data_IF_122127133222
#
_entry.id   IF_122127133222
#
_cell.length_a   1.000
_cell.length_b   1.000
_cell.length_c   1.000
_cell.angle_alpha   90.00
_cell.angle_beta   90.00
_cell.angle_gamma   90.00
#
_symmetry.space_group_name_H-M   'P 1'
#
loop_
_entity.id
_entity.type
_entity.pdbx_description
1 polymer ?
#
# COMPACT_ATOMS: atom_id res chain seq x y z
N UNK A 1 28.69 16.29 -6.77
CA UNK A 1 28.07 16.67 -5.42
C UNK A 1 29.44 15.32 -5.06
N UNK A 2 29.84 15.71 -3.65
CA UNK A 2 31.20 14.57 -3.05
C UNK A 2 29.52 13.01 -3.09
N UNK A 3 30.06 11.97 -3.34
CA UNK A 3 29.31 10.99 -3.17
C UNK A 3 28.41 10.58 -1.52
N UNK A 4 29.04 10.83 -0.56
CA UNK A 4 28.67 10.85 0.82
C UNK A 4 27.72 11.80 0.95
N UNK A 5 27.54 12.63 0.31
CA UNK A 5 26.15 14.14 0.57
C UNK A 5 25.30 13.49 0.25
N UNK A 6 25.16 13.41 -1.32
CA UNK A 6 23.65 12.76 -1.97
C UNK A 6 23.42 11.42 -0.91
N UNK A 7 24.13 10.40 -0.74
CA UNK A 7 23.54 9.43 0.68
C UNK A 7 23.08 9.98 1.65
N UNK A 8 23.43 11.16 2.70
CA UNK A 8 22.83 11.75 3.75
C UNK A 8 21.93 12.30 3.42
N UNK A 9 21.44 12.75 2.06
CA UNK A 9 20.69 13.58 1.92
C UNK A 9 19.18 12.26 1.83
N UNK A 10 19.89 11.01 0.73
CA UNK A 10 18.88 10.18 0.52
C UNK A 10 18.09 9.39 1.94
N UNK A 11 19.09 9.06 3.05
CA UNK A 11 19.53 8.38 4.27
C UNK A 11 17.83 9.44 5.02
N UNK A 12 18.37 10.79 4.79
CA UNK A 12 17.66 11.96 5.42
C UNK A 12 16.18 11.62 5.43
N UNK A 13 15.93 11.92 4.07
CA UNK A 13 14.88 11.55 2.95
C UNK A 13 13.79 10.85 3.86
N UNK A 14 14.92 9.18 3.30
CA UNK A 14 14.13 7.97 4.03
C UNK A 14 13.52 8.05 5.28
N UNK A 15 14.02 8.54 6.07
CA UNK A 15 14.03 8.72 7.54
C UNK A 15 13.08 9.29 7.81
N UNK A 16 12.98 10.58 6.84
CA UNK A 16 11.77 11.52 7.05
C UNK A 16 10.14 10.69 6.54
N UNK A 17 9.93 9.93 5.69
CA UNK A 17 8.94 9.35 5.34
C UNK A 17 8.65 8.19 6.27
N UNK A 18 9.56 6.96 6.79
CA UNK A 18 9.48 6.32 7.78
C UNK A 18 8.83 7.10 9.33
N UNK A 19 9.15 8.46 9.43
CA UNK A 19 8.67 8.76 10.40
C UNK A 19 7.20 9.52 10.00
N UNK A 20 6.91 10.12 8.77
CA UNK A 20 5.11 10.53 8.53
C UNK A 20 4.12 9.40 8.32
N UNK A 21 4.85 8.42 7.84
CA UNK A 21 4.04 7.18 8.04
C UNK A 21 3.59 6.94 9.07
N UNK A 22 4.75 6.59 10.26
CA UNK A 22 4.45 6.42 11.71
C UNK A 22 3.53 7.61 12.44
N UNK A 23 4.02 8.81 12.00
CA UNK A 23 3.34 9.46 12.81
C UNK A 23 1.74 9.68 12.43
N UNK A 24 1.47 9.75 10.81
CA UNK A 24 -0.01 9.69 10.16
C UNK A 24 -0.82 8.57 11.30
N UNK A 25 0.05 7.13 10.60
CA UNK A 25 -0.55 6.11 11.48
C UNK A 25 -1.24 6.46 12.99
N UNK A 26 -0.22 7.11 14.18
CA UNK A 26 -0.52 7.29 15.29
C UNK A 26 -1.50 8.23 15.12
N UNK A 27 -1.72 9.26 14.59
CA UNK A 27 -2.40 10.48 14.38
C UNK A 27 -4.14 9.77 14.12
N UNK A 28 -4.15 8.51 13.09
CA UNK A 28 -5.55 8.02 12.58
C UNK A 28 -5.76 6.96 13.80
N UNK A 29 -5.02 6.36 14.49
CA UNK A 29 -5.24 5.55 15.51
C UNK A 29 -5.33 6.26 16.89
N UNK A 30 -4.91 7.15 17.06
CA UNK A 30 -5.54 8.71 17.97
C UNK A 30 -6.96 9.26 17.79
N UNK A 31 -6.81 9.47 17.02
CA UNK A 31 -8.61 9.75 16.53
C UNK A 31 -9.96 9.39 16.27
N UNK A 32 -9.32 7.54 15.78
CA UNK A 32 -10.08 6.62 15.84
C UNK A 32 -10.78 6.34 17.26
N UNK A 33 -9.44 6.59 18.32
CA UNK A 33 -9.65 6.09 19.77
C UNK A 33 -10.47 7.40 20.63
N UNK A 34 -10.29 8.49 19.58
CA UNK A 34 -11.37 9.43 20.11
C UNK A 34 -12.19 9.66 19.86
N UNK A 35 -12.98 9.27 18.74
CA UNK A 35 -14.26 9.42 18.44
C UNK A 35 -15.27 7.75 18.18
N UNK A 36 -14.29 7.02 18.16
CA UNK A 36 -15.32 5.83 17.73
C UNK A 36 -15.77 4.92 19.07
N UNK A 37 -15.28 4.94 20.55
CA UNK A 37 -15.28 4.86 21.74
C UNK A 37 -17.04 5.31 22.25
N UNK A 38 -17.26 4.45 22.89
CA UNK A 38 -18.19 5.44 24.12
C UNK A 38 -17.88 5.96 25.03
N UNK A 39 -18.86 6.29 26.07
CA UNK A 39 -18.46 6.89 27.20
C UNK A 39 -17.81 6.28 28.02
N UNK A 40 -18.01 4.97 28.29
CA UNK A 40 -17.26 4.00 28.95
C UNK A 40 -15.69 3.60 28.20
N UNK A 41 -15.21 3.82 27.37
CA UNK A 41 -14.16 3.30 26.64
C UNK A 41 -14.01 2.23 26.40
N UNK A 42 -15.26 1.79 25.48
CA UNK A 42 -15.69 0.83 24.96
C UNK A 42 -15.59 1.11 23.33
N UNK A 43 -15.04 0.01 22.44
CA UNK A 43 -15.52 0.27 20.87
C UNK A 43 -16.58 -0.97 20.76
N UNK A 44 -17.75 -0.56 20.91
CA UNK A 44 -18.72 -1.32 20.65
C UNK A 44 -18.74 -1.98 19.23
N UNK A 45 -19.20 -3.34 19.04
CA UNK A 45 -19.81 -3.93 17.80
C UNK A 45 -21.07 -4.15 18.06
N UNK A 46 -21.98 -3.93 17.20
CA UNK A 46 -23.55 -4.57 17.11
C UNK A 46 -23.79 -6.02 16.34
N UNK A 47 -24.37 -6.73 16.92
CA UNK A 47 -24.38 -7.88 16.32
C UNK A 47 -26.21 -7.99 16.41
N UNK A 48 -26.52 -7.56 14.96
CA UNK A 48 -27.94 -7.40 14.68
C UNK A 48 -28.40 -8.95 14.71
N UNK A 49 -29.77 -8.79 15.49
CA UNK A 49 -30.59 -10.29 16.08
C UNK A 49 -30.00 -11.38 15.54
N UNK A 50 -29.02 -11.99 17.02
CA UNK A 50 -29.30 -13.00 17.12
C UNK A 50 -30.35 -14.30 16.99
N UNK A 51 -30.36 -15.12 17.00
CA UNK A 51 -31.96 -15.42 16.46
C UNK A 51 -31.66 -17.37 16.04
N UNK A 52 -31.94 -18.41 17.44
CA UNK A 52 -31.20 -19.70 17.24
C UNK A 52 -32.31 -20.26 17.46
N UNK A 53 -32.72 -21.46 17.05
CA UNK A 53 -33.91 -22.45 17.78
C UNK A 53 -33.59 -23.60 18.73
N UNK A 54 -32.07 -23.60 19.25
CA UNK A 54 -31.23 -23.97 19.80
C UNK A 54 -31.12 -23.75 21.62
N UNK A 55 -30.90 -24.50 22.68
CA UNK A 55 -30.74 -24.16 23.41
C UNK A 55 -29.90 -22.98 24.26
N UNK A 56 -28.85 -23.28 23.09
CA UNK A 56 -27.17 -22.10 23.46
C UNK A 56 -26.93 -21.66 22.78
N UNK A 57 -26.37 -20.10 22.44
CA UNK A 57 -25.10 -20.06 21.43
C UNK A 57 -23.74 -19.80 22.09
N UNK A 58 -22.70 -20.28 21.33
CA UNK A 58 -21.71 -20.42 21.79
C UNK A 58 -20.72 -19.65 21.27
N UNK A 59 -19.38 -19.17 21.52
CA UNK A 59 -18.49 -18.78 20.84
C UNK A 59 -17.63 -20.08 20.25
N UNK A 60 -17.29 -20.14 19.21
CA UNK A 60 -16.23 -21.10 18.53
C UNK A 60 -14.75 -21.17 19.29
N UNK A 61 -14.05 -22.04 18.94
CA UNK A 61 -12.46 -22.13 19.77
C UNK A 61 -11.38 -21.62 19.11
N UNK A 62 -11.79 -20.61 18.59
CA UNK A 62 -10.39 -19.72 17.83
C UNK A 62 -10.08 -18.61 18.24
N UNK A 63 -11.45 -17.88 18.65
CA UNK A 63 -11.55 -16.41 18.88
C UNK A 63 -11.10 -16.04 20.50
N UNK A 64 -10.88 -16.56 21.43
CA UNK A 64 -10.67 -16.43 22.52
C UNK A 64 -9.39 -17.19 23.39
N UNK A 65 -8.56 -17.43 22.41
CA UNK A 65 -7.20 -18.34 22.22
C UNK A 65 -6.17 -17.10 22.90
N UNK A 66 -5.67 -17.12 24.36
CA UNK A 66 -4.52 -16.70 24.12
C UNK A 66 -3.16 -16.98 24.49
N UNK A 67 -2.68 -16.29 22.72
CA UNK A 67 -1.29 -16.91 22.38
C UNK A 67 -0.40 -16.56 23.13
N UNK A 68 1.06 -17.29 24.31
CA UNK A 68 1.74 -16.90 25.37
C UNK A 68 2.31 -16.22 24.57
N UNK A 69 1.66 -14.45 24.85
CA UNK A 69 2.75 -13.26 24.79
C UNK A 69 4.45 -13.19 25.45
N UNK A 70 5.14 -12.55 24.56
CA UNK A 70 6.48 -12.11 25.25
C UNK A 70 6.30 -11.69 26.56
N UNK A 71 7.95 -12.26 27.68
CA UNK A 71 8.21 -12.31 28.85
C UNK A 71 7.55 -11.68 29.62
N UNK A 72 6.71 -11.63 30.92
CA UNK A 72 6.00 -10.43 31.79
C UNK A 72 6.65 -9.22 32.04
N UNK A 73 7.87 -8.63 31.18
CA UNK A 73 8.37 -7.32 31.91
C UNK A 73 8.15 -6.55 31.26
N UNK A 74 7.27 -6.50 29.93
CA UNK A 74 7.06 -5.80 29.16
C UNK A 74 5.66 -5.04 29.07
N UNK A 75 4.97 -5.94 29.36
CA UNK A 75 3.16 -5.65 29.41
C UNK A 75 2.62 -5.24 30.69
N UNK A 76 2.66 -4.66 31.41
CA UNK A 76 1.83 -4.44 32.56
C UNK A 76 0.55 -3.33 32.16
N UNK A 77 1.01 -2.73 30.60
CA UNK A 77 0.02 -2.37 30.26
C UNK A 77 -1.53 -2.48 29.19
N UNK A 78 -1.79 -4.35 29.34
CA UNK A 78 -2.36 -4.77 28.38
C UNK A 78 -3.68 -5.00 29.38
N UNK A 79 -4.10 -3.82 29.73
CA UNK A 79 -5.43 -4.44 30.65
C UNK A 79 -6.80 -4.48 29.41
N UNK A 80 -7.54 -5.70 28.98
CA UNK A 80 -8.54 -5.61 28.06
C UNK A 80 -9.86 -6.43 28.96
N UNK A 81 -10.43 -5.32 28.58
CA UNK A 81 -12.17 -5.38 29.35
C UNK A 81 -13.15 -5.63 28.39
N UNK A 82 -14.00 -7.06 28.36
CA UNK A 82 -14.92 -6.87 27.15
C UNK A 82 -15.95 -6.88 27.44
N UNK A 83 -16.77 -6.78 27.11
CA UNK A 83 -18.10 -5.80 27.85
C UNK A 83 -19.04 -6.87 26.72
N UNK A 84 -20.12 -7.58 27.37
CA UNK A 84 -20.97 -8.13 26.61
C UNK A 84 -22.55 -7.52 27.23
N UNK A 85 -23.13 -7.30 26.16
CA UNK A 85 -24.72 -6.35 26.48
C UNK A 85 -25.57 -7.11 25.77
N UNK A 86 -26.94 -7.93 25.83
CA UNK A 86 -27.53 -8.91 25.44
C UNK A 86 -29.23 -8.41 26.07
N UNK A 87 -29.53 -8.10 25.08
CA UNK A 87 -31.49 -7.76 25.28
C UNK A 87 -31.90 -8.60 24.62
N UNK A 88 -33.00 -9.70 25.24
CA UNK A 88 -34.00 -10.02 24.70
C UNK A 88 -35.19 -9.36 23.96
N UNK A 89 -35.39 -10.01 22.73
CA UNK A 89 -36.19 -9.15 21.56
C UNK A 89 -37.78 -9.55 22.27
N UNK A 90 -37.97 -10.96 22.93
CA UNK A 90 -38.88 -11.34 23.70
C UNK A 90 -39.73 -10.66 25.10
N UNK A 91 -40.53 -9.85 25.60
CA UNK A 91 -40.41 -9.33 26.85
C UNK A 91 -40.68 -10.42 28.02
N UNK A 92 -40.97 -11.70 27.56
CA UNK A 92 -41.43 -12.30 28.33
C UNK A 92 -40.11 -12.90 29.04
N UNK A 93 -38.94 -13.43 28.26
CA UNK A 93 -38.05 -13.86 28.31
C UNK A 93 -36.51 -13.54 29.37
N UNK A 94 -36.34 -13.93 30.59
CA UNK A 94 -34.75 -13.64 31.16
C UNK A 94 -34.07 -14.18 30.41
N UNK A 95 -32.70 -13.91 29.56
CA UNK A 95 -31.76 -14.54 29.70
C UNK A 95 -30.62 -14.28 29.96
N UNK A 96 -29.40 -15.16 30.19
CA UNK A 96 -27.94 -15.97 31.14
C UNK A 96 -26.96 -15.19 30.00
N UNK A 97 -26.41 -14.74 30.19
CA UNK A 97 -24.99 -14.30 29.26
C UNK A 97 -23.52 -15.01 30.70
N UNK A 98 -22.74 -16.07 30.10
CA UNK A 98 -22.02 -16.42 31.18
C UNK A 98 -20.57 -16.76 30.28
N UNK A 99 -19.40 -16.02 30.97
CA UNK A 99 -18.22 -16.79 30.74
C UNK A 99 -17.53 -17.68 31.54
N UNK A 100 -17.37 -19.05 30.94
CA UNK A 100 -16.25 -19.98 31.84
C UNK A 100 -15.38 -20.70 31.33
N UNK A 101 -14.83 -21.79 32.16
CA UNK A 101 -13.38 -22.28 30.95
C UNK A 101 -14.28 -23.27 30.49
N UNK A 102 -13.24 -23.12 29.00
CA UNK A 102 -13.71 -24.11 27.57
C UNK A 102 -14.29 -25.37 28.19
N UNK A 103 -13.31 -26.02 28.72
CA UNK A 103 -13.83 -27.46 28.89
C UNK A 103 -14.84 -27.95 30.48
N UNK A 104 -15.15 -26.85 30.83
CA UNK A 104 -16.19 -26.55 32.32
C UNK A 104 -17.91 -26.32 31.36
N UNK A 105 -17.52 -25.58 30.14
CA UNK A 105 -18.66 -25.31 29.36
C UNK A 105 -18.66 -26.06 28.36
N UNK A 106 -18.00 -26.81 27.93
CA UNK A 106 -18.01 -28.24 27.18
C UNK A 106 -18.80 -29.56 28.15
N UNK A 107 -18.60 -29.43 29.45
CA UNK A 107 -18.90 -30.29 29.91
C UNK A 107 -20.59 -30.20 30.25
N UNK A 108 -21.01 -28.88 30.66
CA UNK A 108 -22.10 -28.53 30.88
C UNK A 108 -23.01 -28.74 29.36
N UNK A 109 -22.25 -28.69 28.56
CA UNK A 109 -23.25 -28.20 26.70
C UNK A 109 -23.05 -30.22 26.28
N UNK A 110 -23.15 -30.66 26.90
CA UNK A 110 -22.79 -32.28 26.60
C UNK A 110 -23.87 -32.55 26.11
N UNK A 111 -24.62 -33.30 25.16
CA UNK A 111 -25.74 -33.78 24.26
C UNK A 111 -26.93 -32.49 24.22
N UNK A 112 -26.73 -31.08 24.41
CA UNK A 112 -27.67 -30.25 24.49
C UNK A 112 -26.94 -29.89 22.89
N UNK A 113 -28.65 -29.55 22.09
CA UNK A 113 -28.03 -29.08 20.83
C UNK A 113 -27.96 -27.31 20.93
N UNK A 114 -26.94 -26.58 21.02
CA UNK A 114 -26.44 -25.17 20.57
C UNK A 114 -25.97 -25.23 19.16
N UNK A 115 -26.09 -24.01 18.56
CA UNK A 115 -25.61 -22.84 17.91
C UNK A 115 -23.81 -22.27 18.02
N UNK A 116 -22.89 -23.03 17.64
CA UNK A 116 -21.94 -22.49 17.73
C UNK A 116 -21.71 -20.93 16.67
N UNK A 117 -21.14 -19.95 16.88
CA UNK A 117 -20.61 -18.76 16.30
C UNK A 117 -19.18 -19.15 15.17
N UNK A 118 -19.31 -19.06 14.01
CA UNK A 118 -18.42 -19.44 13.26
C UNK A 118 -17.39 -18.36 13.04
N UNK A 119 -18.15 -17.39 12.51
CA UNK A 119 -17.48 -15.74 11.28
C UNK A 119 -18.58 -14.72 11.68
N UNK A 120 -17.97 -13.65 11.68
CA UNK A 120 -18.47 -12.27 11.93
C UNK A 120 -18.77 -11.12 10.62
N UNK A 121 -19.62 -11.48 9.75
CA UNK A 121 -19.37 -10.49 8.49
C UNK A 121 -18.99 -8.94 8.94
N UNK A 122 -18.97 -8.39 8.45
CA UNK A 122 -18.55 -6.72 8.63
C UNK A 122 -19.90 -5.82 8.50
N UNK A 123 -20.78 -6.65 7.96
CA UNK A 123 -22.15 -6.05 7.60
C UNK A 123 -23.06 -6.29 9.43
N UNK A 124 -22.24 -7.45 9.98
CA UNK A 124 -23.25 -7.85 11.72
C UNK A 124 -24.10 -8.94 11.71
N UNK A 125 -23.72 -9.60 9.89
CA UNK A 125 -24.45 -11.02 10.39
C UNK A 125 -23.52 -11.95 10.55
N UNK A 126 -24.02 -12.63 11.51
CA UNK A 126 -23.21 -14.29 12.31
C UNK A 126 -23.95 -15.28 11.51
N UNK A 127 -22.62 -16.20 10.96
CA UNK A 127 -22.92 -17.52 10.73
C UNK A 127 -22.33 -18.21 11.80
N UNK A 128 -23.51 -19.37 11.80
CA UNK A 128 -23.30 -20.40 13.08
C UNK A 128 -23.15 -22.24 12.37
N UNK A 129 -22.77 -22.43 13.00
CA UNK A 129 -22.41 -24.26 13.30
C UNK A 129 -23.60 -24.95 14.21
N UNK A 130 -24.62 -25.60 13.51
CA UNK A 130 -25.17 -26.06 14.72
C UNK A 130 -24.57 -27.61 15.26
N UNK A 131 -24.39 -27.68 16.39
CA UNK A 131 -24.26 -28.98 17.42
C UNK A 131 -25.47 -29.72 17.39
N UNK A 132 -26.05 -30.78 17.03
CA UNK A 132 -27.42 -31.75 17.79
C UNK A 132 -26.89 -32.22 19.33
N UNK A 133 -28.20 -32.37 19.68
CA UNK A 133 -28.30 -32.93 20.92
C UNK A 133 -29.89 -32.74 21.49
N UNK A 134 -29.92 -33.70 22.05
CA UNK A 134 -31.65 -34.24 22.75
C UNK A 134 -31.81 -33.93 24.20
N UNK A 135 -30.68 -33.40 24.65
CA UNK A 135 -30.49 -32.94 26.28
C UNK A 135 -30.86 -31.29 26.67
N UNK A 136 -31.49 -31.69 27.85
CA UNK A 136 -32.02 -29.91 28.50
C UNK A 136 -30.74 -29.55 29.54
N UNK A 137 -29.93 -28.85 29.25
CA UNK A 137 -29.13 -28.51 30.51
C UNK A 137 -29.64 -27.97 31.53
N UNK A 138 -29.23 -28.30 32.97
CA UNK A 138 -29.62 -27.17 34.18
C UNK A 138 -29.53 -26.50 34.01
N UNK A 139 -30.11 -25.07 34.82
CA UNK A 139 -30.69 -23.95 34.77
C UNK A 139 -28.67 -23.15 35.01
N UNK A 140 -28.40 -22.39 33.85
CA UNK A 140 -26.84 -21.75 33.51
C UNK A 140 -26.50 -20.65 34.81
N UNK A 141 -27.49 -20.33 35.71
CA UNK A 141 -27.17 -19.11 37.11
C UNK A 141 -27.13 -20.25 38.22
N UNK A 142 -27.33 -21.54 38.22
CA UNK A 142 -27.55 -22.36 39.38
C UNK A 142 -25.56 -22.99 39.29
N UNK A 143 -25.05 -22.82 38.50
CA UNK A 143 -23.43 -23.48 37.84
C UNK A 143 -22.65 -22.15 38.27
N UNK A 144 -21.41 -23.07 39.61
CA UNK A 144 -20.63 -22.66 39.98
C UNK A 144 -19.05 -22.32 39.53
N UNK A 145 -19.17 -22.87 37.96
CA UNK A 145 -17.88 -22.56 37.46
C UNK A 145 -17.48 -21.33 36.25
N UNK A 146 -19.04 -20.60 36.42
CA UNK A 146 -19.00 -19.48 35.72
C UNK A 146 -18.02 -18.02 36.36
N UNK A 147 -16.85 -17.70 35.45
CA UNK A 147 -15.90 -16.36 36.14
C UNK A 147 -16.79 -15.41 36.44
N UNK A 148 -17.47 -15.20 35.18
CA UNK A 148 -18.53 -13.99 35.01
C UNK A 148 -19.65 -14.27 34.75
N UNK A 149 -21.00 -13.75 34.88
CA UNK A 149 -22.29 -13.82 34.17
C UNK A 149 -23.12 -13.14 34.96
N UNK A 150 -24.29 -12.77 34.39
CA UNK A 150 -25.28 -11.65 34.25
C UNK A 150 -26.66 -12.77 34.00
N UNK A 151 -27.83 -12.47 34.42
CA UNK A 151 -28.99 -13.08 34.41
C UNK A 151 -30.09 -12.07 34.77
N UNK A 152 -31.23 -11.78 33.79
CA UNK A 152 -32.38 -11.31 34.12
C UNK A 152 -33.10 -10.73 32.75
N UNK A 153 -34.31 -10.31 32.98
CA UNK A 153 -35.53 -9.40 32.11
C UNK A 153 -34.76 -8.32 31.63
N UNK A 154 -35.00 -8.06 30.50
CA UNK A 154 -34.27 -6.45 29.45
C UNK A 154 -33.00 -6.98 29.09
N UNK A 155 -31.63 -5.53 29.12
CA UNK A 155 -30.74 -5.47 29.03
C UNK A 155 -30.20 -6.28 29.53
N UNK A 156 -29.38 -7.00 29.75
CA UNK A 156 -28.00 -7.54 30.79
C UNK A 156 -27.05 -7.03 30.21
N UNK A 157 -26.34 -6.64 31.22
CA UNK A 157 -24.88 -6.28 30.69
C UNK A 157 -23.42 -7.04 31.80
N UNK A 158 -22.76 -7.80 31.18
CA UNK A 158 -21.98 -8.59 31.35
C UNK A 158 -20.63 -7.83 31.19
N UNK A 159 -19.35 -7.29 32.28
CA UNK A 159 -18.44 -7.02 32.33
C UNK A 159 -17.41 -8.08 32.69
N UNK A 160 -16.45 -8.35 32.11
CA UNK A 160 -15.19 -9.26 32.13
C UNK A 160 -13.83 -8.68 32.09
N UNK A 161 -12.83 -8.85 33.04
CA UNK A 161 -11.56 -8.41 32.40
C UNK A 161 -10.84 -9.47 32.19
N UNK A 162 -10.16 -9.62 31.22
CA UNK A 162 -9.91 -10.67 30.46
C UNK A 162 -8.19 -11.02 31.61
N UNK A 163 -8.41 -12.54 31.38
CA UNK A 163 -7.48 -13.14 31.67
C UNK A 163 -6.67 -14.28 31.10
N UNK A 164 -5.11 -14.91 31.39
CA UNK A 164 -4.65 -16.00 30.36
C UNK A 164 -5.68 -17.26 30.73
N UNK A 165 -5.86 -18.02 29.45
CA UNK A 165 -6.57 -19.18 29.67
C UNK A 165 -7.45 -19.91 27.93
N UNK A 166 -7.96 -20.25 28.56
CA UNK A 166 -9.02 -20.66 27.31
C UNK A 166 -10.54 -20.47 27.78
N UNK A 167 -11.14 -20.07 27.12
CA UNK A 167 -12.86 -19.11 27.76
C UNK A 167 -13.91 -19.43 26.70
N UNK A 168 -15.07 -19.83 26.74
CA UNK A 168 -16.04 -19.75 25.74
C UNK A 168 -17.36 -19.20 26.99
N UNK A 169 -17.61 -18.21 25.61
CA UNK A 169 -18.96 -17.39 26.18
C UNK A 169 -20.46 -18.16 25.89
N UNK A 170 -21.37 -17.79 26.57
CA UNK A 170 -22.50 -18.78 26.52
C UNK A 170 -23.90 -17.68 26.48
N UNK A 171 -24.49 -17.28 25.47
CA UNK A 171 -26.12 -16.78 25.52
C UNK A 171 -27.02 -18.00 25.77
N UNK A 172 -28.04 -17.63 26.80
CA UNK A 172 -28.87 -18.89 26.84
C UNK A 172 -30.37 -18.40 27.38
N UNK A 173 -31.16 -18.84 27.56
CA UNK A 173 -32.11 -18.73 27.93
C UNK A 173 -31.92 -18.73 29.42
N UNK A 174 -32.57 -18.08 30.59
CA UNK A 174 -32.25 -18.20 32.10
C UNK A 174 -33.22 -19.77 32.54
N UNK A 175 -34.17 -20.25 31.52
CA UNK A 175 -34.85 -21.46 32.13
C UNK A 175 -34.44 -22.43 31.34
N UNK A 176 -33.05 -22.51 30.66
CA UNK A 176 -32.67 -23.39 29.78
C UNK A 176 -33.58 -23.56 28.34
N UNK A 177 -34.60 -23.28 28.45
CA UNK A 177 -35.22 -23.38 26.76
C UNK A 177 -35.06 -22.88 26.11
N UNK A 178 -35.25 -23.97 24.83
CA UNK A 178 -34.73 -23.53 23.44
C UNK A 178 -35.50 -22.27 22.63
N UNK A 179 -34.58 -21.68 21.70
CA UNK A 179 -34.93 -20.60 21.26
C UNK A 179 -35.01 -19.24 21.62
N UNK A 180 -33.80 -18.86 21.01
CA UNK A 180 -33.00 -17.53 21.74
C UNK A 180 -33.23 -16.38 20.68
N UNK A 181 -33.64 -15.35 20.99
CA UNK A 181 -33.76 -14.16 19.64
C UNK A 181 -33.63 -12.72 20.65
N UNK A 182 -32.09 -12.21 20.50
CA UNK A 182 -31.38 -11.08 21.65
C UNK A 182 -31.16 -10.52 20.30
N UNK A 183 -30.41 -8.78 20.70
CA UNK A 183 -29.44 -8.43 19.71
C UNK A 183 -28.12 -8.49 21.26
N UNK A 184 -27.23 -8.38 20.43
CA UNK A 184 -26.14 -8.52 21.22
C UNK A 184 -24.94 -7.02 20.62
N UNK A 185 -24.36 -7.10 21.69
CA UNK A 185 -23.50 -5.43 21.45
C UNK A 185 -22.23 -6.18 22.21
N UNK A 186 -21.04 -6.20 21.16
CA UNK A 186 -19.97 -6.65 22.30
C UNK A 186 -19.11 -5.97 22.17
N UNK A 187 -18.48 -5.30 23.48
CA UNK A 187 -17.39 -3.92 23.60
C UNK A 187 -16.69 -4.38 24.11
N UNK A 188 -15.09 -3.90 23.49
CA UNK A 188 -13.70 -4.08 23.83
C UNK A 188 -13.26 -2.73 24.26
N UNK A 189 -12.41 -2.73 25.72
CA UNK A 189 -11.39 -1.78 26.03
C UNK A 189 -10.14 -2.36 26.11
N UNK A 190 -9.09 -1.47 25.70
CA UNK A 190 -7.85 -1.56 26.05
C UNK A 190 -7.39 -0.36 26.45
N UNK A 191 -6.09 -0.55 27.73
CA UNK A 191 -5.92 0.19 28.41
C UNK A 191 -4.26 0.73 27.33
N UNK A 192 -4.06 -0.46 26.57
CA UNK A 192 -2.72 -0.31 25.77
C UNK A 192 -2.54 0.71 24.51
N UNK A 193 -4.02 0.88 23.93
CA UNK A 193 -4.14 1.50 22.38
C UNK A 193 -4.12 2.97 22.52
N UNK A 194 -3.61 3.77 23.87
CA UNK A 194 -3.71 5.53 23.91
C UNK A 194 -1.86 5.50 24.28
N UNK A 195 -1.73 4.60 24.83
CA UNK A 195 -0.29 4.48 25.21
C UNK A 195 0.68 4.10 24.11
N UNK A 196 0.03 3.13 22.96
CA UNK A 196 0.79 2.89 21.96
C UNK A 196 0.85 3.97 20.83
N UNK A 197 -0.70 4.63 20.68
CA UNK A 197 -0.73 5.88 19.83
C UNK A 197 0.10 6.69 19.86
N UNK A 198 0.39 7.18 21.15
CA UNK A 198 0.96 8.24 21.88
C UNK A 198 2.51 8.38 21.43
N UNK A 199 3.02 6.51 21.66
CA UNK A 199 3.97 5.99 21.71
C UNK A 199 4.61 6.03 20.15
N UNK A 200 3.92 5.69 19.18
CA UNK A 200 4.08 5.73 17.43
C UNK A 200 3.86 7.25 17.04
N UNK A 201 2.96 8.16 17.64
CA UNK A 201 2.74 9.72 17.73
C UNK A 201 4.75 10.11 17.64
N UNK A 202 5.20 10.38 19.09
CA UNK A 202 5.82 11.12 19.25
C UNK A 202 7.06 10.08 18.71
N UNK A 203 7.24 8.88 18.11
CA UNK A 203 8.51 8.51 17.50
C UNK A 203 8.55 9.39 16.10
N UNK A 204 7.33 8.94 15.50
CA UNK A 204 7.35 9.69 14.28
C UNK A 204 7.80 11.08 14.54
N UNK A 205 7.82 11.95 14.92
CA UNK A 205 7.41 13.58 15.44
C UNK A 205 8.94 13.39 15.52
N UNK A 206 9.50 12.31 16.68
CA UNK A 206 11.60 12.66 16.75
C UNK A 206 12.16 12.50 15.43
N UNK A 207 11.40 11.08 14.84
CA UNK A 207 12.39 11.07 13.37
C UNK A 207 12.10 12.25 12.78
N UNK A 208 11.05 12.88 12.01
CA UNK A 208 10.39 14.03 11.97
C UNK A 208 11.99 14.97 11.77
N UNK A 209 11.85 15.46 13.36
CA UNK A 209 12.45 16.55 13.77
C UNK A 209 14.15 16.15 13.67
N UNK A 210 14.76 14.65 13.46
CA UNK A 210 15.86 14.32 13.42
C UNK A 210 16.27 13.90 11.90
N UNK A 211 15.23 13.82 11.27
CA UNK A 211 15.29 13.65 9.49
C UNK A 211 15.57 15.37 8.42
N UNK A 212 14.47 16.26 9.28
CA UNK A 212 14.77 17.94 9.14
C UNK A 212 16.22 18.26 9.41
N UNK A 213 16.60 18.16 10.24
CA UNK A 213 18.36 18.41 10.81
C UNK A 213 19.04 17.84 10.08
N UNK A 214 18.92 16.75 9.76
CA UNK A 214 19.97 16.20 8.59
C UNK A 214 20.25 16.51 7.14
N UNK A 215 18.81 16.77 6.82
CA UNK A 215 18.26 17.43 5.78
C UNK A 215 19.10 19.13 5.37
N UNK A 216 18.66 19.74 6.76
CA UNK A 216 18.93 20.96 6.31
C UNK A 216 20.37 21.28 6.77
N UNK A 217 21.22 20.54 7.36
CA UNK A 217 22.77 20.68 7.56
C UNK A 217 23.51 19.76 6.48
N UNK A 218 23.06 18.65 5.51
CA UNK A 218 23.22 18.75 3.95
C UNK A 218 22.98 19.83 3.49
N UNK A 219 22.06 20.68 3.34
CA UNK A 219 21.56 21.66 2.33
C UNK A 219 22.54 23.05 3.19
N UNK A 220 23.16 23.32 4.05
CA UNK A 220 23.85 24.65 4.07
C UNK A 220 25.24 24.69 4.10
N UNK A 221 25.47 23.82 2.93
CA UNK A 221 27.23 23.27 2.79
C UNK A 221 27.36 23.91 1.41
N UNK A 222 26.51 25.07 0.70
CA UNK A 222 26.94 25.00 -0.63
C UNK A 222 26.61 26.74 -0.75
N UNK A 223 26.99 27.58 -0.09
CA UNK A 223 26.19 29.12 0.14
C UNK A 223 28.54 29.86 -0.56
N UNK A 224 28.85 28.62 -0.87
CA UNK A 224 30.59 29.42 -0.51
C UNK A 224 31.19 29.01 -1.55
N UNK A 225 31.19 28.41 -2.90
CA UNK A 225 32.36 28.39 -3.87
C UNK A 225 31.60 28.06 -5.06
N UNK A 226 31.23 29.32 -5.77
CA UNK A 226 31.17 29.26 -7.42
C UNK A 226 32.74 29.68 -7.59
N UNK A 227 33.43 28.31 -8.17
CA UNK A 227 34.46 28.09 -9.20
C UNK A 227 34.72 29.37 -10.22
N UNK A 228 35.72 29.67 -10.86
CA UNK A 228 36.04 30.28 -11.83
C UNK A 228 35.25 30.00 -13.09
N UNK A 229 34.58 30.66 -13.90
CA UNK A 229 34.22 30.81 -15.82
C UNK A 229 35.81 30.61 -16.64
N UNK A 230 35.47 28.93 -17.15
CA UNK A 230 37.07 28.42 -18.07
C UNK A 230 35.65 29.21 -19.41
N UNK A 231 36.63 30.14 -19.72
CA UNK A 231 36.54 30.46 -21.22
C UNK A 231 36.41 29.38 -21.72
N UNK A 232 35.23 29.01 -22.53
CA UNK A 232 35.19 28.13 -24.02
C UNK A 232 34.96 29.08 -24.70
N UNK A 233 35.89 28.85 -26.06
CA UNK A 233 35.84 29.17 -27.73
C UNK A 233 34.41 29.20 -27.69
N UNK A 234 33.34 30.22 -28.37
CA UNK A 234 32.39 30.23 -28.81
C UNK A 234 32.50 29.67 -30.07
N UNK A 235 32.26 28.79 -30.31
CA UNK A 235 32.22 28.28 -31.58
C UNK A 235 30.56 28.30 -31.91
N UNK A 236 30.52 28.80 -32.93
CA UNK A 236 29.26 29.21 -33.68
C UNK A 236 27.67 29.23 -33.15
N UNK A 237 27.04 29.92 -33.27
CA UNK A 237 25.68 30.40 -33.04
C UNK A 237 24.96 29.10 -33.99
N UNK A 238 24.93 27.83 -34.10
CA UNK A 238 23.70 27.20 -34.83
C UNK A 238 22.55 27.18 -34.16
N UNK A 239 21.21 27.98 -35.02
CA UNK A 239 20.38 28.17 -34.60
C UNK A 239 19.50 26.75 -33.47
N UNK A 240 18.70 27.22 -32.40
CA UNK A 240 18.67 26.29 -31.25
C UNK A 240 17.20 25.44 -32.02
N UNK A 241 17.18 24.63 -32.67
CA UNK A 241 15.94 23.92 -33.20
C UNK A 241 15.82 23.52 -31.71
N UNK A 242 14.55 22.98 -31.74
CA UNK A 242 14.04 22.97 -30.49
C UNK A 242 14.44 21.16 -29.87
N UNK A 243 15.07 21.26 -29.31
CA UNK A 243 15.42 20.26 -28.42
C UNK A 243 14.31 19.26 -27.56
N UNK A 244 13.94 18.28 -28.17
CA UNK A 244 12.80 17.49 -27.18
C UNK A 244 13.49 17.60 -25.60
N UNK A 245 12.63 18.12 -24.64
CA UNK A 245 12.91 17.94 -23.53
C UNK A 245 13.58 16.37 -22.68
N UNK A 246 12.84 15.58 -23.35
CA UNK A 246 12.71 14.09 -23.10
C UNK A 246 13.55 13.15 -24.30
N UNK A 247 14.34 12.43 -24.60
CA UNK A 247 15.23 11.63 -25.33
C UNK A 247 15.15 10.48 -24.73
N UNK A 248 14.19 9.60 -25.37
CA UNK A 248 14.72 8.41 -25.31
C UNK A 248 15.28 7.54 -26.25
N UNK A 249 16.16 6.67 -26.16
CA UNK A 249 16.70 5.72 -27.16
C UNK A 249 16.99 4.01 -26.74
N UNK A 250 16.55 3.39 -27.60
CA UNK A 250 16.66 1.77 -27.79
C UNK A 250 17.03 1.40 -28.68
N UNK A 251 18.20 0.71 -28.95
CA UNK A 251 18.87 -0.06 -29.77
C UNK A 251 18.39 -1.80 -29.46
N UNK A 252 18.47 -2.39 -30.40
CA UNK A 252 17.87 -4.19 -30.24
C UNK A 252 19.69 -4.54 -30.31
N UNK A 253 20.24 -5.50 -29.08
CA UNK A 253 21.11 -6.16 -29.07
C UNK A 253 21.46 -7.75 -29.65
N UNK A 254 21.78 -7.59 -30.98
CA UNK A 254 21.46 -8.79 -31.73
C UNK A 254 23.17 -9.45 -31.74
N UNK A 255 22.97 -10.86 -31.51
CA UNK A 255 21.63 -11.83 -31.45
C UNK A 255 20.86 -12.03 -30.09
N UNK A 256 19.85 -11.80 -30.10
CA UNK A 256 19.12 -12.51 -28.77
C UNK A 256 18.45 -13.77 -28.89
N UNK A 257 18.78 -14.12 -27.55
CA UNK A 257 18.17 -15.34 -27.13
C UNK A 257 17.10 -15.89 -27.27
N UNK A 258 16.68 -16.85 -28.00
CA UNK A 258 14.61 -17.39 -27.95
C UNK A 258 14.28 -17.43 -26.52
N UNK A 259 15.05 -18.16 -25.36
CA UNK A 259 14.57 -18.70 -24.57
C UNK A 259 14.79 -18.10 -23.24
N UNK A 260 15.81 -17.20 -23.30
CA UNK A 260 15.81 -16.26 -21.80
C UNK A 260 15.19 -15.57 -21.35
N UNK A 261 14.29 -15.17 -22.27
CA UNK A 261 13.09 -14.40 -21.78
C UNK A 261 11.99 -14.44 -20.79
N UNK A 262 12.15 -16.11 -20.45
CA UNK A 262 11.21 -16.58 -19.49
C UNK A 262 11.86 -16.34 -18.33
N UNK A 263 13.45 -16.71 -18.40
CA UNK A 263 14.10 -16.56 -16.84
C UNK A 263 14.28 -15.03 -16.98
N UNK A 264 14.77 -14.26 -17.14
CA UNK A 264 14.98 -12.87 -17.28
C UNK A 264 14.04 -12.32 -16.32
N UNK A 265 12.47 -12.27 -16.38
CA UNK A 265 12.05 -11.74 -14.92
C UNK A 265 12.22 -12.04 -13.92
N UNK A 266 12.81 -13.52 -13.62
CA UNK A 266 13.51 -13.35 -11.98
C UNK A 266 14.49 -12.93 -11.67
N UNK A 267 15.37 -12.92 -12.58
CA UNK A 267 16.93 -12.28 -12.54
C UNK A 267 16.49 -10.49 -12.44
N UNK A 268 15.65 -10.12 -13.00
CA UNK A 268 14.84 -8.72 -12.74
C UNK A 268 14.22 -8.58 -10.88
N UNK A 269 13.69 -9.45 -10.26
CA UNK A 269 13.08 -9.19 -9.64
C UNK A 269 14.10 -8.58 -8.13
N UNK A 270 15.35 -8.90 -8.09
CA UNK A 270 15.92 -8.02 -6.97
C UNK A 270 16.06 -6.64 -7.49
N UNK A 271 16.39 -5.98 -9.05
CA UNK A 271 15.81 -4.65 -9.32
C UNK A 271 14.61 -4.17 -8.95
N UNK A 272 13.57 -5.00 -8.76
CA UNK A 272 12.52 -4.56 -8.79
C UNK A 272 11.93 -3.86 -7.13
N UNK A 273 12.64 -4.82 -6.49
CA UNK A 273 12.63 -4.70 -5.24
C UNK A 273 13.37 -3.14 -4.54
N UNK A 274 14.58 -3.02 -5.73
CA UNK A 274 14.90 -1.44 -5.07
C UNK A 274 14.80 -0.36 -5.53
N UNK A 275 14.00 -0.55 -6.85
CA UNK A 275 12.99 0.06 -7.93
C UNK A 275 11.96 0.64 -7.12
N UNK A 276 11.05 -0.23 -6.21
CA UNK A 276 9.94 0.08 -5.20
C UNK A 276 10.41 1.67 -4.56
N UNK A 277 11.75 0.95 -3.79
CA UNK A 277 12.41 1.71 -2.97
C UNK A 277 12.45 3.42 -3.48
N UNK A 278 13.12 2.82 -4.69
CA UNK A 278 13.54 4.40 -5.23
C UNK A 278 12.47 5.02 -6.15
N UNK A 279 11.24 4.47 -6.28
CA UNK A 279 10.59 5.21 -6.72
C UNK A 279 9.49 6.08 -5.87
N UNK A 280 9.62 5.35 -4.30
CA UNK A 280 8.70 5.95 -3.08
C UNK A 280 9.77 7.19 -2.98
N UNK A 281 11.24 7.05 -2.90
CA UNK A 281 11.54 8.28 -2.73
C UNK A 281 11.36 9.59 -3.86
N UNK A 282 11.04 8.84 -5.02
CA UNK A 282 11.29 10.07 -6.23
C UNK A 282 10.08 10.75 -6.35
N UNK A 283 8.72 10.01 -5.85
CA UNK A 283 7.19 10.64 -5.64
C UNK A 283 7.45 11.33 -4.97
N UNK A 284 7.99 11.16 -3.31
CA UNK A 284 8.41 12.07 -2.49
C UNK A 284 9.56 13.18 -2.77
N UNK A 285 10.33 13.17 -3.29
CA UNK A 285 11.45 14.64 -3.76
C UNK A 285 10.61 15.03 -4.83
N UNK A 286 9.50 14.54 -5.42
CA UNK A 286 8.95 15.39 -6.55
C UNK A 286 7.99 16.37 -5.65
N UNK A 287 7.05 15.80 -4.82
CA UNK A 287 6.59 16.67 -3.81
C UNK A 287 7.22 17.63 -3.18
N UNK A 288 8.56 18.00 -2.55
CA UNK A 288 9.48 18.77 -2.13
C UNK A 288 10.11 19.68 -3.46
N UNK A 289 9.93 19.01 -4.85
CA UNK A 289 10.85 20.18 -5.51
C UNK A 289 9.64 20.73 -6.11
N UNK A 290 7.74 20.00 -6.05
CA UNK A 290 6.85 21.04 -6.59
C UNK A 290 7.20 22.58 -5.39
N UNK A 291 6.69 22.02 -3.67
CA UNK A 291 7.24 22.92 -2.90
C UNK A 291 8.07 24.15 -3.44
N UNK A 292 9.37 23.42 -3.73
CA UNK A 292 10.72 24.44 -4.22
C UNK A 292 10.47 25.11 -5.30
N UNK A 293 9.63 24.67 -5.92
CA UNK A 293 9.74 25.31 -7.40
C UNK A 293 8.38 26.27 -7.46
N UNK A 294 7.64 26.17 -6.36
CA UNK A 294 6.69 27.13 -6.06
C UNK A 294 7.18 28.72 -5.57
N UNK A 295 8.42 28.49 -4.90
CA UNK A 295 9.51 29.73 -4.10
C UNK A 295 9.74 30.24 -4.96
N UNK A 296 10.80 28.98 -5.66
CA UNK A 296 12.08 29.69 -6.35
C UNK A 296 11.85 29.50 -7.65
N UNK A 297 11.40 29.36 -8.55
CA UNK A 297 10.88 28.76 -9.98
C UNK A 297 11.83 27.62 -10.62
N UNK A 298 12.72 27.09 -9.67
CA UNK A 298 13.91 25.82 -9.92
C UNK A 298 13.53 25.17 -9.61
N UNK A 299 13.86 23.86 -10.20
CA UNK A 299 14.10 22.48 -9.76
C UNK A 299 15.35 22.18 -8.77
N UNK A 300 15.32 21.59 -7.80
CA UNK A 300 16.60 21.33 -7.29
C UNK A 300 17.25 20.72 -7.62
N UNK A 301 18.93 20.96 -7.94
CA UNK A 301 19.46 19.96 -9.07
C UNK A 301 19.87 18.23 -8.90
N UNK A 302 20.11 18.46 -6.92
CA UNK A 302 20.00 16.90 -6.72
C UNK A 302 19.32 16.42 -6.68
N UNK A 303 18.11 16.67 -6.30
CA UNK A 303 16.68 16.23 -6.24
C UNK A 303 16.54 15.85 -8.33
N UNK A 304 16.51 16.74 -9.23
CA UNK A 304 16.55 16.33 -10.52
C UNK A 304 17.20 15.39 -11.18
N UNK A 305 18.67 15.74 -10.49
CA UNK A 305 19.72 14.35 -10.60
C UNK A 305 19.42 12.90 -10.21
N UNK A 306 19.03 12.83 -9.28
CA UNK A 306 18.45 11.68 -8.29
C UNK A 306 16.91 11.00 -9.47
N UNK A 307 16.58 12.35 -9.65
CA UNK A 307 14.97 11.70 -10.20
C UNK A 307 15.17 11.19 -11.25
N UNK A 308 16.21 11.76 -12.23
CA UNK A 308 16.30 11.18 -13.84
C UNK A 308 17.13 9.85 -13.52
N UNK A 309 17.80 9.89 -12.60
CA UNK A 309 19.02 8.68 -12.37
C UNK A 309 17.90 7.14 -12.26
N UNK A 310 16.95 7.61 -10.80
CA UNK A 310 15.93 6.73 -11.22
C UNK A 310 15.13 6.29 -12.35
N UNK A 311 14.65 6.98 -13.52
CA UNK A 311 14.20 6.91 -14.40
C UNK A 311 14.94 5.83 -15.82
N UNK A 312 16.39 6.85 -15.53
CA UNK A 312 17.20 5.69 -16.19
C UNK A 312 17.17 4.24 -16.10
N UNK A 313 17.24 4.18 -14.53
CA UNK A 313 17.60 2.81 -14.26
C UNK A 313 16.32 1.92 -14.51
N UNK A 314 15.44 2.80 -14.38
CA UNK A 314 13.98 2.19 -14.81
C UNK A 314 13.87 1.81 -16.47
N UNK A 315 13.96 2.26 -17.23
CA UNK A 315 13.71 2.19 -18.16
C UNK A 315 15.06 0.86 -18.96
N UNK A 316 16.00 0.80 -18.51
CA UNK A 316 17.14 -0.18 -18.43
C UNK A 316 16.47 -1.87 -18.15
N UNK A 317 15.60 -1.56 -16.96
CA UNK A 317 15.29 -2.51 -16.44
C UNK A 317 14.01 -3.18 -17.39
N UNK A 318 13.09 -2.09 -17.83
CA UNK A 318 12.10 -2.14 -18.78
C UNK A 318 12.43 -2.88 -19.81
N UNK A 319 13.81 -2.33 -20.47
CA UNK A 319 13.70 -2.69 -21.65
C UNK A 319 14.37 -4.19 -21.87
N UNK A 320 14.93 -4.95 -20.14
CA UNK A 320 15.40 -6.03 -20.37
C UNK A 320 14.81 -6.91 -20.41
N UNK A 321 13.67 -7.06 -19.42
CA UNK A 321 12.97 -8.09 -19.03
C UNK A 321 10.91 -7.69 -19.04
N UNK A 322 10.52 -6.32 -19.48
CA UNK A 322 9.40 -6.30 -19.20
C UNK A 322 8.98 -5.07 -20.19
N UNK A 323 8.11 -3.91 -20.11
CA UNK A 323 7.44 -3.36 -20.88
C UNK A 323 8.46 -2.82 -22.21
N UNK A 324 9.48 -2.83 -22.02
CA UNK A 324 10.49 -1.82 -22.59
C UNK A 324 10.79 -2.83 -24.19
N UNK A 325 9.87 -3.77 -23.92
CA UNK A 325 10.49 -5.05 -25.40
C UNK A 325 11.54 -5.77 -25.30
N UNK A 326 11.91 -6.34 -24.55
CA UNK A 326 13.14 -7.39 -24.05
C UNK A 326 13.82 -7.45 -24.63
N UNK A 327 14.73 -5.97 -25.58
CA UNK A 327 15.41 -6.13 -26.79
C UNK A 327 17.03 -6.21 -25.99
N UNK A 328 17.36 -6.66 -25.12
CA UNK A 328 18.59 -6.64 -24.63
C UNK A 328 18.61 -8.29 -23.84
N UNK A 329 20.08 -8.96 -23.80
CA UNK A 329 19.86 -10.00 -23.19
C UNK A 329 21.41 -9.44 -22.08
N UNK A 330 21.72 -8.19 -22.09
CA UNK A 330 22.69 -7.88 -21.40
C UNK A 330 21.86 -7.78 -19.49
N UNK A 331 22.55 -7.76 -18.47
CA UNK A 331 22.00 -7.54 -17.13
C UNK A 331 21.84 -6.01 -16.82
N UNK A 332 21.21 -5.49 -16.39
CA UNK A 332 21.12 -4.37 -15.85
C UNK A 332 22.49 -4.11 -14.83
N UNK A 333 22.96 -2.85 -15.20
CA UNK A 333 24.01 -2.51 -13.91
C UNK A 333 23.17 -1.93 -12.80
N UNK A 334 23.15 -2.25 -11.45
CA UNK A 334 22.92 -1.31 -9.68
C UNK A 334 23.51 -0.22 -9.97
N UNK A 335 22.87 0.83 -11.07
CA UNK A 335 23.39 2.45 -11.08
C UNK A 335 22.20 2.70 -11.32
N UNK A 336 22.31 4.26 -11.07
CA UNK A 336 21.72 5.21 -11.09
C UNK A 336 22.63 6.48 -12.46
N UNK A 337 23.15 6.19 -12.70
CA UNK A 337 24.48 7.24 -13.54
C UNK A 337 23.77 6.38 -14.69
N UNK A 338 24.32 7.36 -16.02
CA UNK A 338 24.70 7.18 -17.80
C UNK A 338 25.15 5.97 -17.52
N UNK A 339 25.37 4.88 -18.27
CA UNK A 339 26.29 3.70 -18.71
C UNK A 339 26.52 4.09 -20.47
N UNK A 340 26.86 4.47 -21.07
CA UNK A 340 27.33 4.84 -22.10
C UNK A 340 27.15 3.41 -23.96
N UNK A 341 27.64 2.37 -22.92
CA UNK A 341 27.74 1.27 -24.03
C UNK A 341 26.47 0.60 -23.62
N UNK A 342 25.26 0.55 -22.88
CA UNK A 342 24.22 0.02 -22.30
C UNK A 342 23.17 0.52 -23.54
N UNK A 343 22.75 -0.33 -24.55
CA UNK A 343 21.32 -0.27 -25.50
C UNK A 343 20.19 0.73 -25.63
N UNK A 344 19.94 1.00 -23.83
CA UNK A 344 18.67 1.62 -23.24
C UNK A 344 19.34 2.58 -22.98
N UNK A 345 18.96 3.92 -23.38
CA UNK A 345 19.41 5.06 -22.85
C UNK A 345 18.09 6.43 -22.42
N UNK A 346 18.14 7.61 -21.66
CA UNK A 346 16.77 8.13 -21.09
C UNK A 346 17.86 9.51 -20.51
N UNK A 347 17.69 10.37 -21.43
CA UNK A 347 18.01 11.72 -21.06
C UNK A 347 17.16 12.93 -20.83
N UNK A 348 17.06 13.63 -19.99
CA UNK A 348 15.97 14.60 -19.39
C UNK A 348 17.33 15.91 -19.38
N UNK A 349 16.33 16.89 -20.02
CA UNK A 349 16.86 18.19 -20.36
C UNK A 349 16.56 19.02 -19.20
N UNK A 350 17.57 19.66 -18.46
CA UNK A 350 17.68 20.28 -16.86
C UNK A 350 17.07 21.74 -17.37
N UNK A 351 15.84 21.97 -17.29
CA UNK A 351 15.07 22.93 -17.53
C UNK A 351 15.26 24.09 -15.87
N UNK A 352 15.76 25.43 -17.27
CA UNK A 352 16.83 26.43 -16.25
C UNK A 352 15.56 27.27 -15.67
N UNK A 353 14.04 27.42 -16.05
CA UNK A 353 13.24 28.25 -15.33
C UNK A 353 12.21 27.32 -15.52
N UNK A 354 11.63 26.81 -14.22
CA UNK A 354 9.49 26.34 -14.16
C UNK A 354 8.50 27.40 -13.67
N UNK A 355 7.84 27.06 -14.74
CA UNK A 355 6.52 28.23 -14.12
C UNK A 355 5.55 27.97 -12.74
N UNK A 356 6.10 28.87 -11.92
CA UNK A 356 5.25 28.60 -10.57
C UNK A 356 3.97 27.86 -9.99
N UNK A 357 3.13 28.24 -11.01
CA UNK A 357 1.23 28.46 -10.64
C UNK A 357 1.15 27.07 -11.29
N UNK A 358 2.07 26.70 -12.42
CA UNK A 358 1.24 25.30 -13.09
C UNK A 358 1.85 24.25 -12.35
N UNK A 359 2.69 24.19 -11.65
CA UNK A 359 3.18 23.31 -10.63
C UNK A 359 1.79 22.52 -10.01
N UNK A 360 0.48 23.26 -9.54
CA UNK A 360 -0.21 23.07 -8.65
C UNK A 360 -1.31 22.64 -9.91
N UNK A 361 -0.99 22.78 -11.06
CA UNK A 361 -2.50 22.27 -11.95
C UNK A 361 -1.90 21.23 -12.42
N UNK A 362 -0.79 20.91 -13.16
CA UNK A 362 0.30 20.29 -14.08
C UNK A 362 0.03 18.64 -13.96
N UNK A 363 0.00 18.50 -12.88
CA UNK A 363 0.32 16.91 -12.15
C UNK A 363 -0.77 16.28 -12.54
N UNK A 364 -2.30 17.14 -11.95
CA UNK A 364 -3.39 16.38 -11.47
C UNK A 364 -4.68 16.91 -12.48
N UNK A 365 -4.48 17.88 -12.69
CA UNK A 365 -5.73 18.54 -14.00
C UNK A 365 -5.22 18.64 -15.49
N UNK A 366 -3.94 19.02 -15.82
CA UNK A 366 -3.46 18.87 -17.05
C UNK A 366 -3.19 17.53 -17.65
N UNK A 367 -2.62 16.54 -16.77
CA UNK A 367 -2.72 15.20 -17.02
C UNK A 367 -3.32 14.01 -17.03
N UNK A 368 -4.52 14.78 -16.91
CA UNK A 368 -6.17 13.56 -16.69
C UNK A 368 -6.11 13.09 -18.25
N UNK A 369 -6.11 13.80 -19.04
CA UNK A 369 -6.09 13.19 -20.94
C UNK A 369 -5.03 12.35 -20.75
N UNK A 370 -3.96 12.35 -20.21
CA UNK A 370 -2.74 11.25 -19.81
C UNK A 370 -2.96 10.00 -19.44
N UNK A 371 -3.45 10.25 -17.88
CA UNK A 371 -4.37 9.42 -17.37
C UNK A 371 -5.30 8.51 -17.25
N UNK A 372 -6.33 8.76 -18.54
CA UNK A 372 -7.14 8.28 -19.00
C UNK A 372 -6.67 7.33 -20.15
N UNK A 373 -5.71 7.83 -20.53
CA UNK A 373 -4.99 6.85 -21.91
C UNK A 373 -4.04 5.70 -20.89
N UNK A 374 -3.62 5.98 -20.07
CA UNK A 374 -2.71 5.70 -19.35
C UNK A 374 -3.43 4.07 -18.50
N UNK A 375 -4.48 4.50 -18.19
CA UNK A 375 -5.21 3.65 -17.30
C UNK A 375 -5.56 2.75 -18.30
N UNK A 376 -6.54 2.96 -19.73
CA UNK A 376 -6.74 1.95 -20.44
C UNK A 376 -5.64 1.11 -21.05
N UNK A 377 -4.30 1.80 -21.49
CA UNK A 377 -3.44 1.50 -22.36
C UNK A 377 -2.34 0.01 -21.11
N UNK A 378 -2.57 0.54 -19.93
CA UNK A 378 -1.94 -0.06 -18.66
C UNK A 378 -3.01 -1.48 -18.22
N UNK A 379 -4.44 -0.82 -18.11
CA UNK A 379 -5.03 -1.70 -17.27
C UNK A 379 -6.75 -2.20 -17.88
N UNK A 380 -6.74 -1.96 -19.19
CA UNK A 380 -7.94 -2.38 -19.90
C UNK A 380 -9.14 -1.47 -19.04
N UNK A 381 -9.26 -0.46 -18.95
CA UNK A 381 -10.72 0.30 -19.02
C UNK A 381 -11.74 0.34 -18.00
N UNK A 382 -12.13 -0.53 -17.47
CA UNK A 382 -13.01 -0.70 -16.54
C UNK A 382 -12.53 -1.16 -14.86
N UNK A 383 -11.29 -1.54 -14.33
CA UNK A 383 -11.35 -2.04 -12.96
C UNK A 383 -11.09 -1.26 -11.82
N UNK A 384 -10.94 -0.12 -12.43
CA UNK A 384 -9.88 1.31 -11.28
C UNK A 384 -10.58 2.31 -10.86
N UNK A 385 -11.90 2.29 -12.31
CA UNK A 385 -13.12 3.51 -11.65
C UNK A 385 -13.84 2.64 -10.86
N UNK A 386 -14.99 2.04 -10.73
CA UNK A 386 -15.47 1.02 -10.20
C UNK A 386 -14.69 -0.15 -9.04
N UNK A 387 -14.94 0.02 -7.84
CA UNK A 387 -14.08 -0.86 -6.86
C UNK A 387 -14.09 -2.12 -6.30
N UNK A 388 -14.18 -2.89 -8.00
CA UNK A 388 -14.14 -4.30 -7.42
C UNK A 388 -12.66 -5.11 -7.54
N UNK A 389 -11.81 -4.44 -7.93
CA UNK A 389 -10.60 -4.81 -8.22
C UNK A 389 -9.27 -5.36 -7.45
N UNK A 390 -9.69 -5.04 -6.33
CA UNK A 390 -9.16 -5.10 -4.73
C UNK A 390 -9.78 -7.00 -4.86
N UNK A 391 -10.94 -6.69 -4.70
CA UNK A 391 -11.77 -8.01 -4.31
C UNK A 391 -11.05 -9.35 -5.60
N UNK A 392 -11.24 -9.30 -6.96
CA UNK A 392 -10.64 -10.29 -7.49
C UNK A 392 -9.38 -11.00 -7.98
N UNK A 393 -8.36 -10.35 -7.36
CA UNK A 393 -6.80 -10.47 -7.58
C UNK A 393 -6.65 -10.28 -8.91
N UNK A 394 -7.59 -9.70 -10.19
CA UNK A 394 -7.27 -9.23 -11.56
C UNK A 394 -6.28 -8.23 -11.40
N UNK A 395 -6.33 -7.20 -10.23
CA UNK A 395 -5.44 -5.79 -10.39
C UNK A 395 -3.75 -6.14 -10.99
N UNK A 396 -3.64 -7.06 -10.70
CA UNK A 396 -1.39 -7.69 -10.75
C UNK A 396 -1.36 -8.44 -12.08
N UNK A 397 -2.58 -8.79 -12.91
CA UNK A 397 -2.69 -9.61 -14.44
C UNK A 397 -3.22 -9.06 -15.28
N UNK A 398 -3.95 -8.15 -15.05
CA UNK A 398 -4.33 -7.51 -16.35
C UNK A 398 -3.37 -6.54 -17.17
N UNK A 399 -2.86 -7.92 -18.23
CA UNK A 399 -1.54 -7.35 -19.14
C UNK A 399 -2.39 -5.78 -20.04
N UNK A 400 -1.99 -4.55 -19.98
CA UNK A 400 -2.51 -3.58 -20.31
C UNK A 400 -1.61 -4.31 -21.92
N UNK A 401 -2.26 -3.12 -23.22
CA UNK A 401 -1.85 -3.33 -24.52
C UNK A 401 -0.22 -3.68 -25.15
N UNK A 402 0.83 -3.05 -23.85
CA UNK A 402 1.91 -3.36 -23.54
C UNK A 402 2.46 -4.33 -23.81
N UNK A 403 2.14 -4.72 -22.51
CA UNK A 403 2.45 -6.31 -22.06
C UNK A 403 1.57 -7.13 -23.09
N UNK A 404 0.79 -6.86 -23.85
CA UNK A 404 0.49 -7.76 -25.03
C UNK A 404 1.61 -7.87 -25.95
N UNK A 405 1.80 -6.67 -26.52
CA UNK A 405 2.72 -6.62 -27.91
C UNK A 405 3.30 -7.15 -27.77
N UNK A 406 4.24 -6.81 -26.15
CA UNK A 406 5.62 -7.64 -25.74
C UNK A 406 5.67 -8.91 -25.85
N UNK A 407 4.29 -9.39 -25.37
CA UNK A 407 3.67 -10.84 -25.15
C UNK A 407 4.21 -11.95 -26.67
N UNK A 408 3.43 -10.84 -27.63
CA UNK A 408 3.28 -11.50 -29.33
C UNK A 408 4.74 -11.20 -29.50
N UNK A 409 5.72 -10.17 -29.22
CA UNK A 409 6.77 -10.27 -29.80
C UNK A 409 8.02 -11.28 -29.42
N UNK A 410 7.50 -11.69 -27.88
CA UNK A 410 8.28 -12.61 -27.31
C UNK A 410 8.22 -14.40 -27.98
N UNK A 411 6.96 -13.98 -28.19
CA UNK A 411 6.55 -15.27 -29.31
C UNK A 411 6.78 -15.65 -30.24
N UNK A 412 7.02 -14.37 -31.04
CA UNK A 412 6.98 -14.81 -32.73
C UNK A 412 8.27 -14.62 -32.44
N UNK A 413 9.57 -14.03 -31.53
CA UNK A 413 11.22 -14.13 -31.30
C UNK A 413 11.18 -15.91 -30.67
N UNK A 414 10.24 -16.09 -29.86
CA UNK A 414 10.53 -17.97 -29.68
C UNK A 414 10.69 -18.27 -30.99
N UNK A 415 9.52 -18.38 -31.88
CA UNK A 415 9.48 -19.54 -33.14
C UNK A 415 10.11 -18.84 -33.90
N UNK A 416 10.77 -18.18 -34.40
CA UNK A 416 11.39 -17.12 -35.61
C UNK A 416 12.53 -17.26 -35.60
N UNK A 417 13.00 -16.86 -34.03
CA UNK A 417 14.79 -16.26 -33.68
C UNK A 417 14.59 -14.96 -33.84
N UNK A 418 13.91 -14.21 -34.47
CA UNK A 418 13.69 -12.71 -35.33
C UNK A 418 13.13 -11.87 -34.26
N UNK A 419 13.31 -10.56 -33.53
CA UNK A 419 12.37 -9.94 -33.22
C UNK A 419 11.57 -9.28 -34.33
N UNK A 420 10.16 -9.01 -34.16
CA UNK A 420 9.69 -8.33 -35.15
C UNK A 420 9.79 -6.31 -35.14
N UNK A 421 10.52 -6.19 -36.25
CA UNK A 421 10.86 -4.68 -36.20
C UNK A 421 9.44 -3.93 -35.88
N UNK A 422 8.38 -4.14 -36.68
CA UNK A 422 7.23 -2.97 -36.29
C UNK A 422 7.18 -3.02 -35.14
N UNK A 423 6.69 -4.37 -34.73
CA UNK A 423 6.14 -4.27 -33.19
C UNK A 423 7.26 -3.16 -31.93
N UNK A 424 8.67 -3.55 -32.22
CA UNK A 424 9.86 -3.01 -31.53
C UNK A 424 9.26 -1.43 -31.61
N UNK A 425 9.30 -0.85 -32.94
CA UNK A 425 9.17 0.80 -33.02
C UNK A 425 8.02 1.18 -32.42
N UNK A 426 6.74 0.35 -32.48
CA UNK A 426 5.76 0.23 -31.80
C UNK A 426 5.54 0.62 -30.13
N UNK A 427 6.35 -0.22 -29.50
CA UNK A 427 7.05 -0.58 -28.17
C UNK A 427 7.94 0.43 -27.38
N UNK A 428 9.00 0.96 -28.41
CA UNK A 428 9.40 2.45 -28.38
C UNK A 428 8.85 3.45 -28.20
N UNK A 429 7.97 3.09 -29.28
CA UNK A 429 7.18 4.63 -29.45
C UNK A 429 6.16 5.05 -28.47
N UNK A 430 5.45 4.18 -27.69
CA UNK A 430 4.88 3.84 -26.90
C UNK A 430 5.25 4.18 -25.17
N UNK A 431 6.23 3.78 -25.06
CA UNK A 431 7.64 4.10 -23.87
C UNK A 431 7.95 5.34 -23.98
N UNK A 432 8.69 5.79 -24.90
CA UNK A 432 9.16 7.15 -25.23
C UNK A 432 7.50 8.73 -24.78
N UNK A 433 6.72 7.75 -25.00
CA UNK A 433 5.37 9.00 -24.51
C UNK A 433 5.16 8.46 -22.96
N UNK A 434 4.94 7.48 -22.78
CA UNK A 434 4.83 7.34 -21.27
C UNK A 434 6.01 8.06 -20.54
N UNK A 435 7.32 7.86 -20.74
CA UNK A 435 8.43 8.64 -19.68
C UNK A 435 8.67 10.19 -20.11
N UNK A 436 7.40 10.64 -21.36
CA UNK A 436 7.49 12.02 -21.49
C UNK A 436 6.33 12.85 -20.43
N UNK A 437 5.41 12.03 -20.70
CA UNK A 437 4.33 12.42 -19.37
C UNK A 437 4.65 12.14 -17.83
N UNK A 438 6.03 10.89 -17.39
CA UNK A 438 6.26 10.69 -16.22
C UNK A 438 7.20 11.97 -16.11
N UNK A 439 8.17 12.65 -16.85
CA UNK A 439 8.73 13.93 -17.06
C UNK A 439 7.73 14.86 -16.72
N UNK A 440 6.52 15.43 -17.36
CA UNK A 440 5.59 16.43 -17.48
C UNK A 440 5.26 16.26 -15.75
N UNK A 441 4.83 15.23 -15.48
CA UNK A 441 3.66 15.00 -14.04
C UNK A 441 4.91 14.93 -13.16
N UNK A 442 6.16 14.91 -12.90
CA UNK A 442 7.18 15.33 -11.93
C UNK A 442 8.04 16.17 -12.09
N UNK A 443 6.85 17.24 -12.37
CA UNK A 443 7.60 18.52 -13.17
C UNK A 443 8.95 18.84 -13.30
N UNK A 444 9.46 17.95 -14.39
CA UNK A 444 10.68 17.94 -14.59
C UNK A 444 10.48 18.99 -15.96
N UNK A 445 9.58 19.00 -17.10
CA UNK A 445 9.08 19.65 -18.18
C UNK A 445 7.95 20.24 -18.49
N UNK A 446 7.84 21.63 -18.45
CA UNK A 446 6.33 22.12 -18.55
C UNK A 446 6.05 22.21 -19.87
N UNK A 447 6.86 21.27 -21.23
CA UNK A 447 6.10 21.30 -22.42
C UNK A 447 5.35 20.04 -21.91
N UNK A 448 4.33 20.41 -22.60
CA UNK A 448 2.90 19.62 -22.46
C UNK A 448 3.57 18.36 -23.82
N UNK A 449 2.85 16.90 -23.13
CA UNK A 449 3.63 16.15 -23.77
C UNK A 449 2.58 15.18 -24.98
N UNK A 450 3.05 15.20 -26.36
CA UNK A 450 2.21 15.24 -27.42
C UNK A 450 1.40 14.08 -27.43
N UNK A 451 0.17 13.96 -28.15
CA UNK A 451 -0.42 12.72 -28.17
C UNK A 451 0.27 12.15 -29.69
N UNK A 452 1.78 11.96 -29.68
CA UNK A 452 2.61 11.11 -30.95
C UNK A 452 2.90 10.08 -30.46
N UNK A 453 2.89 9.35 -30.92
CA UNK A 453 4.01 7.77 -30.74
C UNK A 453 5.46 7.95 -31.83
N UNK A 454 5.90 8.58 -31.54
CA UNK A 454 7.38 8.73 -32.03
C UNK A 454 8.18 7.19 -32.64
N UNK A 455 7.68 6.80 -33.06
CA UNK A 455 8.04 5.30 -33.28
C UNK A 455 9.62 4.94 -33.84
N UNK A 456 10.19 4.18 -33.49
CA UNK A 456 11.45 3.83 -33.90
C UNK A 456 12.67 3.99 -32.87
N UNK A 457 13.47 3.73 -33.00
CA UNK A 457 14.76 3.13 -31.60
C UNK A 457 15.55 4.63 -31.41
N UNK A 458 15.32 5.29 -32.69
CA UNK A 458 16.22 6.75 -32.20
C UNK A 458 15.12 7.78 -32.21
N UNK A 459 15.20 9.07 -31.79
CA UNK A 459 14.95 9.90 -31.77
C UNK A 459 15.10 10.55 -33.44
N UNK A 460 14.11 10.94 -34.37
CA UNK A 460 15.02 11.28 -35.35
C UNK A 460 14.86 13.02 -35.58
N UNK A 461 16.56 13.23 -36.41
CA UNK A 461 16.72 14.81 -36.32
C UNK A 461 15.54 15.62 -37.11
N UNK A 462 14.68 16.42 -36.96
CA UNK A 462 13.84 17.27 -38.31
C UNK A 462 14.41 17.63 -39.31
N UNK A 463 15.24 17.29 -39.65
CA UNK A 463 16.04 17.17 -41.31
C UNK A 463 16.22 16.31 -42.08
N UNK A 464 15.32 15.45 -41.81
CA UNK A 464 15.42 14.43 -42.42
C UNK A 464 13.44 14.23 -43.28
N UNK A 465 13.10 15.40 -43.75
CA UNK A 465 11.57 15.09 -44.11
C UNK A 465 11.51 15.95 -45.51
#
# INVERSE_FOLDING_TARGET
>A
MKPVRIVVVVIGALLALVALVLFISGAVLAVGYATERDDGGYFDATLDRLATATAAITTGEADLRADPGPPDRVLDFVDFSVRIKATSIDPGSELFIGIGPEADVEAYLSGVARDEIRDVDPDGDVEYRGIAGSETPAPPAEQGFWVASATGSGTQELVWEFSEGTWAAVLMNADASPGILAEVTVGVRSGALLPVAISILFLGALLLVVSVAIIVVAARGHAAEAAPSRDVPEVGEAPLVSAEPVRLEASIDSPLSQWLWLVKWFLAIPHFIVLVFLWIAFVLLTLVSGVAILFTGRYPRGIFDFNVGVLRWSWRVLFYASSGGLGTDRYPPFTTDQVADYPATLDVLYPAKLSRGLVLVKWWLLAIPHYLVLAFIAGGGAGWWWGDSWRSGAGLWSGGLVALLVLIAAVVLLFTGRYPRPLFDLIIGLNRWVFRVIAYTSLMTDRYPPFRLDQGGHEREPTDA
#
